data_IF_858891982514
#
_entry.id   IF_858891982514
#
_cell.length_a   1.000
_cell.length_b   1.000
_cell.length_c   1.000
_cell.angle_alpha   90.00
_cell.angle_beta   90.00
_cell.angle_gamma   90.00
#
_symmetry.space_group_name_H-M   'P 1'
#
loop_
_entity.id
_entity.type
_entity.pdbx_description
1 polymer ?
#
# COMPACT_ATOMS: atom_id res chain seq x y z
N UNK A 1 7.48 -18.58 1.20
CA UNK A 1 6.70 -17.21 0.88
C UNK A 1 5.87 -16.38 1.76
N UNK A 2 6.54 -15.14 1.49
CA UNK A 2 6.28 -13.82 2.46
C UNK A 2 4.72 -13.52 1.30
N UNK A 3 4.35 -12.29 2.53
CA UNK A 3 3.23 -11.64 2.10
C UNK A 3 3.13 -10.55 2.37
N UNK A 4 4.11 -10.14 3.08
CA UNK A 4 4.44 -8.62 3.78
C UNK A 4 4.51 -7.68 2.44
N UNK A 5 4.29 -6.74 3.46
CA UNK A 5 3.85 -5.62 2.32
C UNK A 5 5.31 -4.28 2.64
N UNK A 6 6.35 -5.47 2.50
CA UNK A 6 7.62 -4.76 2.26
C UNK A 6 8.12 -5.30 0.42
N UNK A 7 8.63 -4.04 -0.10
CA UNK A 7 9.20 -4.37 -1.15
C UNK A 7 10.44 -5.25 -1.28
N UNK A 8 10.00 -6.37 -2.37
CA UNK A 8 11.03 -7.72 -2.34
C UNK A 8 10.98 -8.21 -0.88
N UNK A 9 10.12 -8.42 -0.57
CA UNK A 9 9.73 -9.38 0.76
C UNK A 9 10.24 -10.66 0.95
N UNK A 10 10.22 -11.76 -0.14
CA UNK A 10 11.17 -12.39 0.12
C UNK A 10 12.64 -12.31 0.31
N UNK A 11 13.04 -11.33 -0.93
CA UNK A 11 14.48 -11.14 -0.65
C UNK A 11 15.13 -10.83 1.00
N UNK A 12 14.03 -9.98 1.87
CA UNK A 12 13.96 -9.50 3.05
C UNK A 12 14.03 -11.03 3.95
N UNK A 13 12.40 -11.69 3.80
CA UNK A 13 12.92 -13.56 4.19
C UNK A 13 13.77 -13.93 4.14
N UNK A 14 14.95 -14.38 3.17
CA UNK A 14 15.63 -14.82 2.59
C UNK A 14 16.70 -14.16 3.36
N UNK A 15 17.25 -12.97 3.69
CA UNK A 15 18.30 -12.48 4.27
C UNK A 15 18.32 -12.62 5.60
N UNK A 16 16.73 -12.55 6.69
CA UNK A 16 16.60 -12.78 7.63
C UNK A 16 17.09 -14.61 8.48
N UNK A 17 15.95 -15.15 7.24
CA UNK A 17 16.54 -16.71 7.88
C UNK A 17 17.63 -17.22 7.67
N UNK A 18 18.46 -16.84 6.63
CA UNK A 18 20.08 -17.31 5.93
C UNK A 18 21.30 -16.91 7.25
N UNK A 19 20.88 -15.39 7.72
CA UNK A 19 21.45 -15.06 8.61
C UNK A 19 21.03 -15.60 10.06
N UNK A 20 20.27 -16.21 10.05
CA UNK A 20 19.98 -16.82 11.62
C UNK A 20 20.18 -17.75 11.63
N UNK A 21 19.73 -18.75 10.73
CA UNK A 21 20.88 -20.32 10.25
C UNK A 21 21.98 -20.50 10.15
N UNK A 22 22.81 -19.27 9.80
CA UNK A 22 24.25 -19.92 9.58
C UNK A 22 24.91 -19.23 10.95
N UNK A 23 24.23 -18.34 11.16
CA UNK A 23 24.59 -18.28 13.12
C UNK A 23 24.75 -19.34 14.09
N UNK A 24 23.94 -20.24 13.73
CA UNK A 24 23.09 -21.49 14.40
C UNK A 24 23.74 -22.57 13.88
N UNK A 25 23.87 -23.16 12.56
CA UNK A 25 23.87 -24.40 11.46
C UNK A 25 24.72 -23.78 10.11
N UNK A 26 25.41 -23.91 9.82
CA UNK A 26 26.44 -24.15 8.77
C UNK A 26 26.12 -24.48 7.82
N UNK A 27 26.21 -26.09 8.04
CA UNK A 27 25.77 -27.09 7.32
C UNK A 27 23.99 -27.30 6.52
N UNK A 28 23.15 -26.74 7.57
CA UNK A 28 22.00 -26.40 7.33
C UNK A 28 21.74 -24.89 6.42
N UNK A 29 22.41 -23.99 6.98
CA UNK A 29 22.78 -22.92 5.74
C UNK A 29 23.53 -23.34 4.56
N UNK A 30 24.24 -23.81 4.43
CA UNK A 30 24.79 -24.23 3.02
C UNK A 30 23.37 -24.80 2.07
N UNK A 31 23.07 -26.51 2.39
CA UNK A 31 22.27 -26.92 2.33
C UNK A 31 21.10 -26.01 1.87
N UNK A 32 20.50 -25.23 2.45
CA UNK A 32 19.19 -24.27 2.86
C UNK A 32 19.36 -23.42 1.42
N UNK A 33 20.74 -22.49 0.89
CA UNK A 33 21.05 -21.72 0.00
C UNK A 33 21.08 -23.06 -1.08
N UNK A 34 21.11 -24.30 -1.38
CA UNK A 34 20.38 -25.09 -2.31
C UNK A 34 19.64 -25.46 -3.00
N UNK A 35 18.46 -25.76 -1.41
CA UNK A 35 17.39 -26.22 -1.64
C UNK A 35 16.30 -25.42 -1.34
N UNK A 36 16.37 -24.20 -0.74
CA UNK A 36 15.32 -23.69 -0.72
C UNK A 36 15.07 -22.04 -1.30
N UNK A 37 13.54 -21.60 -1.66
CA UNK A 37 13.42 -20.65 -2.36
C UNK A 37 12.51 -19.54 -1.92
N UNK A 38 12.68 -18.51 -1.74
CA UNK A 38 12.19 -17.28 -1.50
C UNK A 38 11.16 -16.08 -2.05
N UNK A 39 10.60 -16.91 -3.03
CA UNK A 39 9.91 -15.69 -4.05
C UNK A 39 9.37 -14.83 -3.42
N UNK A 40 9.32 -13.65 -4.13
CA UNK A 40 8.71 -11.83 -3.90
C UNK A 40 7.53 -12.26 -4.67
N UNK A 41 6.59 -11.37 -3.67
CA UNK A 41 5.30 -11.41 -3.81
C UNK A 41 4.32 -9.68 -3.54
N UNK A 42 3.54 -9.75 -4.41
CA UNK A 42 2.87 -8.15 -4.29
C UNK A 42 1.51 -8.45 -4.24
N UNK A 43 1.13 -8.06 -2.73
CA UNK A 43 -0.35 -8.43 -2.53
C UNK A 43 -0.72 -6.75 -2.21
N UNK A 44 -2.21 -6.55 -2.26
CA UNK A 44 -2.95 -5.48 -2.60
C UNK A 44 -4.20 -5.75 -2.17
N UNK A 45 -4.89 -4.92 -0.81
CA UNK A 45 -6.20 -5.11 -0.58
C UNK A 45 -6.52 -4.49 1.08
N UNK A 46 -7.28 -3.51 0.57
CA UNK A 46 -7.24 -2.27 1.98
C UNK A 46 -8.14 -3.54 2.76
N UNK A 47 -7.40 -3.20 3.89
CA UNK A 47 -8.08 -3.91 4.64
C UNK A 47 -7.76 -3.13 6.28
N UNK A 48 -8.89 -2.41 6.46
CA UNK A 48 -9.04 -1.70 7.98
C UNK A 48 -8.88 -2.23 9.15
N UNK A 49 -9.02 -1.63 10.30
CA UNK A 49 -8.90 -2.19 11.30
C UNK A 49 -10.09 -2.64 11.81
N UNK A 50 -10.74 -3.84 12.09
CA UNK A 50 -11.86 -4.20 12.72
C UNK A 50 -12.64 -3.91 13.85
N UNK A 51 -13.76 -3.12 14.04
CA UNK A 51 -14.10 -2.34 15.21
C UNK A 51 -14.72 -3.46 15.94
N UNK A 52 -15.29 -3.08 17.12
CA UNK A 52 -16.20 -4.48 17.94
C UNK A 52 -17.22 -4.30 17.47
N UNK A 53 -18.08 -3.13 16.94
CA UNK A 53 -19.33 -2.64 16.18
C UNK A 53 -19.51 -3.64 15.06
N UNK A 54 -18.30 -3.90 14.07
CA UNK A 54 -18.22 -4.85 12.75
C UNK A 54 -18.48 -6.50 13.09
N UNK A 55 -17.68 -6.60 14.45
CA UNK A 55 -17.44 -8.18 14.64
C UNK A 55 -18.88 -8.65 15.49
N UNK A 56 -19.35 -7.30 16.08
CA UNK A 56 -20.49 -7.99 17.04
C UNK A 56 -21.89 -7.74 15.57
N UNK A 57 -21.78 -7.07 14.42
CA UNK A 57 -22.54 -7.29 13.54
C UNK A 57 -22.31 -8.28 12.25
N UNK A 58 -21.49 -8.38 12.19
CA UNK A 58 -20.92 -9.99 11.25
C UNK A 58 -21.20 -11.20 12.04
N UNK A 59 -21.25 -11.28 13.32
CA UNK A 59 -21.80 -12.95 14.30
C UNK A 59 -23.05 -12.50 14.40
N UNK A 60 -23.97 -12.01 14.28
CA UNK A 60 -25.23 -11.27 14.26
C UNK A 60 -25.80 -11.78 12.89
N UNK A 61 -25.71 -11.32 12.12
CA UNK A 61 -26.04 -11.73 11.00
C UNK A 61 -25.76 -12.91 10.44
N UNK A 62 -24.34 -13.60 10.25
CA UNK A 62 -24.31 -15.18 10.05
C UNK A 62 -24.63 -15.77 11.33
N UNK A 63 -24.84 -15.69 12.46
CA UNK A 63 -24.97 -16.67 13.30
C UNK A 63 -23.93 -17.28 14.38
N UNK A 64 -22.77 -16.39 13.49
CA UNK A 64 -21.24 -17.08 14.03
C UNK A 64 -20.90 -16.59 15.71
N UNK A 65 -19.68 -17.12 16.40
CA UNK A 65 -18.68 -16.54 17.52
C UNK A 65 -17.28 -16.44 17.31
N UNK A 66 -17.30 -15.50 15.88
CA UNK A 66 -15.71 -15.18 15.51
C UNK A 66 -15.50 -14.02 16.07
N UNK A 67 -14.24 -13.81 17.12
CA UNK A 67 -13.85 -12.92 17.78
C UNK A 67 -12.68 -12.31 17.19
N UNK A 68 -12.27 -12.98 16.08
CA UNK A 68 -10.93 -12.26 15.56
C UNK A 68 -11.53 -11.59 13.42
N UNK A 69 -12.80 -11.73 13.21
CA UNK A 69 -12.99 -11.36 11.83
C UNK A 69 -11.89 -10.24 11.09
N UNK A 70 -11.90 -10.26 10.03
CA UNK A 70 -10.65 -9.62 9.39
C UNK A 70 -12.08 -8.69 8.09
N UNK A 71 -11.83 -7.72 7.83
CA UNK A 71 -12.82 -6.97 7.51
C UNK A 71 -12.00 -6.31 6.09
N UNK A 72 -12.55 -6.37 4.87
CA UNK A 72 -11.87 -5.60 4.18
C UNK A 72 -12.50 -5.16 2.64
N UNK A 73 -11.98 -4.70 1.62
CA UNK A 73 -12.49 -4.05 0.29
C UNK A 73 -12.79 -5.74 -0.41
N UNK A 74 -13.69 -5.35 -1.28
CA UNK A 74 -14.10 -6.94 -2.33
C UNK A 74 -12.14 -6.85 -3.24
N UNK A 75 -11.73 -5.53 -3.82
CA UNK A 75 -10.42 -5.62 -4.60
C UNK A 75 -9.71 -6.40 -4.08
N UNK A 76 -8.70 -7.35 -5.08
CA UNK A 76 -7.81 -8.23 -4.68
C UNK A 76 -6.96 -8.29 -5.81
N UNK A 77 -5.27 -8.45 -5.35
CA UNK A 77 -4.47 -8.35 -6.60
C UNK A 77 -3.45 -9.39 -5.51
N UNK A 78 -2.94 -10.20 -6.05
CA UNK A 78 -1.64 -11.62 -5.72
C UNK A 78 -1.06 -11.90 -6.72
N UNK A 79 -0.02 -10.90 -6.62
CA UNK A 79 1.37 -11.30 -7.73
C UNK A 79 2.59 -12.04 -7.17
N UNK A 80 2.85 -13.25 -7.79
CA UNK A 80 3.77 -14.34 -6.98
C UNK A 80 4.63 -14.21 -7.67
N UNK A 81 6.10 -14.04 -7.61
CA UNK A 81 7.33 -15.06 -8.17
C UNK A 81 7.19 -17.25 -8.47
N UNK A 82 7.18 -17.18 -9.59
CA UNK A 82 7.05 -18.63 -9.94
C UNK A 82 8.18 -19.11 -9.53
N UNK A 83 9.04 -19.09 -8.57
CA UNK A 83 9.89 -19.53 -8.04
C UNK A 83 10.33 -20.49 -7.07
N UNK A 84 9.39 -21.50 -6.86
CA UNK A 84 9.51 -22.62 -5.82
C UNK A 84 10.05 -23.82 -6.38
N UNK A 85 10.92 -24.01 -5.14
CA UNK A 85 11.86 -25.02 -5.30
C UNK A 85 11.04 -27.18 -5.29
N UNK A 86 9.77 -26.86 -4.12
CA UNK A 86 9.64 -28.49 -4.08
C UNK A 86 8.18 -28.34 -5.08
N UNK A 87 7.91 -27.07 -6.11
CA UNK A 87 6.04 -27.19 -6.48
C UNK A 87 5.37 -26.50 -5.52
N UNK A 88 4.43 -26.26 -6.34
CA UNK A 88 3.05 -25.06 -5.48
C UNK A 88 1.89 -25.48 -5.87
N UNK A 89 0.46 -25.23 -5.34
CA UNK A 89 -0.80 -24.99 -6.09
C UNK A 89 -1.02 -24.18 -7.05
N UNK A 90 -2.06 -24.77 -7.76
CA UNK A 90 -2.20 -23.46 -9.25
C UNK A 90 -3.00 -22.68 -8.81
N UNK A 91 -2.98 -21.52 -8.27
CA UNK A 91 -3.10 -20.50 -7.46
C UNK A 91 -3.73 -19.64 -8.43
N UNK A 92 -3.43 -19.51 -10.10
CA UNK A 92 -3.63 -18.80 -11.28
C UNK A 92 -4.80 -19.43 -11.67
N UNK A 93 -5.69 -20.18 -11.00
CA UNK A 93 -6.76 -21.03 -10.86
C UNK A 93 -8.06 -20.29 -10.22
N UNK A 94 -7.44 -19.25 -9.11
CA UNK A 94 -8.51 -18.46 -8.47
C UNK A 94 -7.64 -17.18 -8.32
N UNK A 95 -7.27 -16.66 -9.02
CA UNK A 95 -6.99 -15.22 -9.63
C UNK A 95 -5.69 -14.56 -9.14
N UNK A 96 -4.62 -15.57 -8.30
CA UNK A 96 -3.58 -14.96 -8.38
C UNK A 96 -2.79 -15.22 -9.82
N UNK A 97 -1.86 -13.90 -9.78
CA UNK A 97 -0.71 -13.68 -10.75
C UNK A 97 0.65 -13.80 -10.71
N UNK A 98 0.67 -15.00 -12.21
CA UNK A 98 2.63 -15.54 -11.55
C UNK A 98 3.04 -14.72 -12.32
N UNK A 99 4.77 -14.49 -11.68
CA UNK A 99 5.16 -13.68 -12.47
C UNK A 99 6.77 -14.02 -12.65
N UNK A 100 7.95 -13.47 -13.18
CA UNK A 100 8.87 -13.98 -13.36
C UNK A 100 9.91 -12.94 -12.20
N UNK A 101 9.07 -11.63 -12.31
CA UNK A 101 9.62 -10.47 -11.42
C UNK A 101 8.66 -9.81 -10.93
N UNK A 102 8.19 -9.29 -9.57
CA UNK A 102 7.21 -8.60 -9.07
C UNK A 102 7.47 -7.15 -8.99
N UNK A 103 8.90 -6.74 -9.17
CA UNK A 103 8.94 -5.53 -9.04
C UNK A 103 8.07 -4.44 -9.99
N UNK A 104 7.90 -4.64 -11.29
CA UNK A 104 7.41 -3.76 -11.71
C UNK A 104 5.60 -3.37 -10.93
N UNK A 105 5.22 -4.19 -10.65
CA UNK A 105 3.10 -4.20 -10.13
C UNK A 105 4.16 -3.92 -8.48
N UNK A 106 5.09 -3.87 -7.94
CA UNK A 106 5.62 -3.30 -6.69
C UNK A 106 5.97 -1.84 -6.72
N UNK A 107 6.30 -1.28 -7.73
CA UNK A 107 6.31 -0.17 -7.85
C UNK A 107 5.32 0.61 -8.31
N UNK A 108 4.66 -0.25 -8.87
CA UNK A 108 3.31 0.92 -9.67
C UNK A 108 2.30 1.05 -8.04
N UNK A 109 2.14 -0.15 -7.73
CA UNK A 109 1.34 -0.06 -6.02
C UNK A 109 1.90 0.69 -5.06
N UNK A 110 3.43 0.99 -5.22
CA UNK A 110 3.94 1.93 -3.87
C UNK A 110 4.04 3.28 -4.42
N UNK A 111 3.99 3.44 -5.85
CA UNK A 111 3.74 4.71 -6.37
C UNK A 111 2.29 5.48 -6.50
N UNK A 112 1.32 4.39 -6.88
CA UNK A 112 -0.15 4.94 -7.33
C UNK A 112 -0.96 5.02 -6.04
N UNK A 113 -0.75 3.46 -5.15
CA UNK A 113 -1.78 3.82 -4.08
C UNK A 113 -0.90 4.10 -3.46
N UNK A 114 -0.10 4.03 -2.75
CA UNK A 114 0.58 3.94 -1.24
C UNK A 114 1.27 5.54 -1.42
N UNK A 115 1.65 5.95 -2.04
CA UNK A 115 1.76 7.67 -2.24
C UNK A 115 0.67 8.48 -2.21
N UNK A 116 -0.39 8.33 -2.99
CA UNK A 116 -1.79 8.50 -3.64
C UNK A 116 -2.02 8.46 -1.87
N UNK A 117 -2.06 7.76 -0.98
CA UNK A 117 -2.52 7.35 0.53
C UNK A 117 -1.93 8.45 1.37
N UNK A 118 -0.62 8.96 0.69
CA UNK A 118 0.09 9.80 1.69
C UNK A 118 0.09 11.06 1.43
N UNK A 119 -0.39 11.48 -0.17
CA UNK A 119 -0.50 12.55 -0.40
C UNK A 119 -2.02 12.69 -0.09
N UNK A 120 -2.68 11.91 -0.21
CA UNK A 120 -4.66 12.33 0.86
C UNK A 120 -4.11 12.52 1.91
N UNK A 121 -3.93 12.06 2.74
CA UNK A 121 -3.63 12.03 4.56
C UNK A 121 -3.74 13.26 4.86
N UNK A 122 -2.71 13.95 4.81
CA UNK A 122 -2.45 15.32 5.80
C UNK A 122 -3.47 16.18 5.34
N UNK A 123 -3.50 16.50 3.89
CA UNK A 123 -4.44 17.63 3.84
C UNK A 123 -5.63 17.24 3.85
N UNK A 124 -6.19 16.08 4.07
CA UNK A 124 -7.33 15.46 4.46
C UNK A 124 -8.27 15.66 6.21
N UNK A 125 -7.12 15.55 6.44
CA UNK A 125 -6.94 15.55 8.01
C UNK A 125 -7.08 16.94 8.45
N UNK A 126 -5.92 17.89 8.12
CA UNK A 126 -5.70 18.90 8.35
C UNK A 126 -7.60 19.89 8.10
N UNK A 127 -8.19 19.19 6.54
CA UNK A 127 -9.05 19.92 5.97
C UNK A 127 -10.31 19.42 6.88
N UNK A 128 -10.00 18.68 8.20
CA UNK A 128 -11.42 18.27 9.00
C UNK A 128 -12.16 16.98 8.46
N UNK A 129 -11.43 16.11 7.60
CA UNK A 129 -11.99 14.78 7.10
C UNK A 129 -11.63 13.60 8.44
N UNK A 130 -12.07 12.71 8.42
CA UNK A 130 -11.71 11.64 9.44
C UNK A 130 -11.70 10.27 8.63
N UNK A 131 -12.39 10.18 7.63
CA UNK A 131 -12.80 9.05 6.69
C UNK A 131 -12.29 9.07 5.26
N UNK A 132 -11.59 8.12 4.74
CA UNK A 132 -10.98 8.41 3.52
C UNK A 132 -12.03 8.82 2.18
N UNK A 133 -12.88 7.93 2.38
CA UNK A 133 -14.65 7.70 1.54
C UNK A 133 -14.85 9.18 1.76
N UNK A 134 -15.02 9.54 2.44
CA UNK A 134 -15.63 11.19 3.05
C UNK A 134 -14.61 12.18 2.15
N UNK A 135 -13.42 12.30 1.93
CA UNK A 135 -12.53 13.10 1.83
C UNK A 135 -12.64 13.04 -0.03
N UNK A 136 -12.46 11.39 -0.42
CA UNK A 136 -12.81 11.29 -1.81
C UNK A 136 -13.80 11.47 -2.67
N UNK A 137 -15.08 12.10 -1.44
CA UNK A 137 -16.16 12.92 -2.36
C UNK A 137 -16.21 14.32 -2.22
N UNK A 138 -15.32 15.07 -1.64
CA UNK A 138 -15.44 16.23 -2.01
C UNK A 138 -14.29 16.40 -3.56
N UNK A 139 -14.64 17.03 -4.68
CA UNK A 139 -14.71 17.00 -5.67
C UNK A 139 -12.37 17.61 -5.72
N UNK A 140 -12.72 18.84 -4.79
CA UNK A 140 -10.90 19.16 -4.60
C UNK A 140 -9.99 18.22 -4.84
N UNK A 141 -10.68 16.98 -3.17
CA UNK A 141 -9.31 16.23 -2.94
C UNK A 141 -8.97 15.05 -3.95
N UNK A 142 -10.63 14.86 -4.78
CA UNK A 142 -10.23 13.36 -5.39
C UNK A 142 -9.57 14.21 -6.78
N UNK A 143 -9.67 14.97 -7.46
CA UNK A 143 -8.79 15.84 -8.42
C UNK A 143 -7.86 16.10 -7.91
N UNK A 144 -7.22 16.62 -6.91
CA UNK A 144 -5.68 16.82 -6.34
C UNK A 144 -5.10 15.19 -6.18
N UNK A 145 -5.59 14.27 -5.97
CA UNK A 145 -5.50 12.86 -5.56
C UNK A 145 -4.64 12.27 -7.29
N UNK A 146 -5.92 12.98 -8.17
CA UNK A 146 -5.92 12.09 -9.57
C UNK A 146 -4.90 12.64 -10.24
N UNK A 147 -4.76 14.39 -9.89
CA UNK A 147 -4.03 14.83 -10.68
C UNK A 147 -2.21 14.77 -10.43
N UNK A 148 -1.98 14.19 -8.84
CA UNK A 148 -0.67 13.62 -8.64
C UNK A 148 -0.42 12.33 -9.55
N UNK A 149 -1.68 11.38 -9.48
CA UNK A 149 -1.39 10.03 -10.22
C UNK A 149 -1.09 10.59 -11.68
N UNK A 150 -1.74 11.08 -12.43
CA UNK A 150 -1.64 11.32 -13.74
C UNK A 150 -0.48 12.43 -14.36
N UNK A 151 0.11 13.80 -13.52
CA UNK A 151 0.96 14.07 -14.04
C UNK A 151 2.52 13.89 -12.70
N UNK A 152 2.27 13.40 -11.88
CA UNK A 152 3.74 13.54 -10.86
C UNK A 152 4.25 12.76 -11.34
N UNK A 153 3.05 11.28 -11.08
CA UNK A 153 3.71 9.88 -10.68
C UNK A 153 3.46 9.06 -11.93
N UNK A 154 2.77 8.77 -12.63
CA UNK A 154 2.62 7.69 -14.40
C UNK A 154 3.67 7.73 -15.26
N UNK A 155 4.41 9.36 -15.40
CA UNK A 155 5.15 9.32 -15.95
C UNK A 155 6.97 8.42 -15.67
N UNK A 156 7.07 8.27 -14.57
CA UNK A 156 8.19 7.98 -13.80
C UNK A 156 7.74 6.04 -13.22
N UNK A 157 6.30 5.72 -13.49
CA UNK A 157 6.05 4.30 -13.32
C UNK A 157 5.19 3.42 -14.93
N UNK A 158 6.89 2.79 -14.69
CA UNK A 158 6.54 1.79 -16.08
C UNK A 158 5.28 0.67 -15.48
N UNK A 159 4.21 0.49 -16.88
CA UNK A 159 2.99 -0.14 -16.21
C UNK A 159 3.76 -1.72 -16.29
N UNK A 160 3.09 -3.08 -15.13
CA UNK A 160 3.20 -3.93 -15.25
C UNK A 160 3.10 -4.75 -16.70
N UNK A 161 3.45 -5.51 -17.57
CA UNK A 161 3.13 -6.26 -18.39
C UNK A 161 1.11 -7.15 -18.68
N UNK A 162 0.49 -6.30 -19.52
CA UNK A 162 -0.74 -6.59 -19.68
C UNK A 162 -1.67 -5.68 -18.65
N UNK A 163 -1.04 -4.37 -18.00
CA UNK A 163 -1.24 -3.81 -16.97
C UNK A 163 -1.75 -2.48 -17.88
N UNK A 164 -3.54 -2.17 -17.52
CA UNK A 164 -3.51 -0.82 -18.02
C UNK A 164 -3.68 0.24 -17.10
N UNK A 165 -2.50 1.34 -16.69
CA UNK A 165 -2.62 1.76 -15.70
C UNK A 165 -4.01 2.93 -15.63
N UNK A 166 -4.62 3.38 -17.15
CA UNK A 166 -5.54 4.38 -16.27
C UNK A 166 -6.76 3.69 -16.28
N UNK A 167 -7.27 2.64 -15.97
CA UNK A 167 -8.09 1.76 -15.57
C UNK A 167 -7.61 1.21 -14.02
N UNK A 168 -5.97 1.14 -13.84
CA UNK A 168 -5.65 0.74 -12.51
C UNK A 168 -5.69 1.92 -11.35
N UNK A 169 -5.55 3.35 -11.55
CA UNK A 169 -5.98 4.78 -11.76
C UNK A 169 -7.09 5.28 -11.27
N UNK A 170 -8.12 5.10 -12.06
CA UNK A 170 -9.47 5.11 -11.95
C UNK A 170 -10.15 3.95 -10.89
N UNK A 171 -9.91 2.77 -10.79
CA UNK A 171 -9.96 1.85 -9.70
C UNK A 171 -9.74 2.07 -8.57
N UNK A 172 -8.10 2.92 -8.26
CA UNK A 172 -7.93 3.19 -7.19
C UNK A 172 -8.92 4.33 -6.54
N UNK A 173 -8.95 5.55 -7.35
CA UNK A 173 -10.04 6.49 -6.92
C UNK A 173 -11.67 6.03 -6.48
N UNK A 174 -12.14 4.97 -7.52
CA UNK A 174 -13.16 4.42 -6.64
C UNK A 174 -12.68 3.54 -5.24
N UNK A 175 -11.76 2.79 -5.20
CA UNK A 175 -11.55 2.03 -3.76
C UNK A 175 -11.00 2.98 -2.46
N UNK A 176 -10.75 3.94 -2.89
CA UNK A 176 -10.79 5.15 -1.96
C UNK A 176 -12.21 5.64 -1.56
N UNK A 177 -13.02 5.71 -2.56
CA UNK A 177 -14.21 6.52 -2.60
C UNK A 177 -15.28 5.60 -1.87
N UNK A 178 -14.84 3.84 -1.37
CA UNK A 178 -15.58 2.54 -1.29
C UNK A 178 -16.04 3.01 0.36
N UNK A 179 -17.10 4.20 0.58
CA UNK A 179 -17.99 3.98 1.90
C UNK A 179 -18.39 2.51 2.66
N UNK A 180 -18.24 1.88 2.13
CA UNK A 180 -18.22 0.37 2.93
C UNK A 180 -17.05 -0.28 3.22
N UNK A 181 -15.64 0.05 3.30
CA UNK A 181 -14.44 0.13 3.97
C UNK A 181 -14.33 1.48 4.61
N UNK A 182 -14.56 2.31 4.40
CA UNK A 182 -14.83 3.36 5.08
C UNK A 182 -13.46 3.84 6.02
N UNK A 183 -11.76 3.36 5.77
CA UNK A 183 -11.24 3.84 6.39
C UNK A 183 -10.32 4.98 7.06
N UNK A 184 -10.00 5.27 7.72
CA UNK A 184 -9.74 5.88 8.75
C UNK A 184 -8.55 7.02 8.16
N UNK A 185 -8.50 8.19 8.23
CA UNK A 185 -7.50 9.31 7.96
C UNK A 185 -6.58 9.29 8.42
N UNK A 186 -6.53 8.81 9.72
CA UNK A 186 -5.53 9.05 10.93
C UNK A 186 -4.43 8.38 10.94
N UNK A 187 -5.18 6.62 10.23
CA UNK A 187 -4.08 5.46 10.18
C UNK A 187 -3.22 5.77 8.96
N UNK A 188 -3.51 6.61 7.87
CA UNK A 188 -3.32 6.97 7.01
C UNK A 188 -1.96 7.50 7.20
N UNK A 189 -2.24 9.00 8.29
CA UNK A 189 -1.59 9.97 9.07
C UNK A 189 -0.18 9.18 9.30
N UNK A 190 -0.28 7.60 10.23
CA UNK A 190 0.44 7.02 11.04
C UNK A 190 1.83 6.85 10.61
N UNK A 191 2.87 7.30 11.06
CA UNK A 191 4.16 6.51 10.87
C UNK A 191 4.62 7.31 9.27
N UNK A 192 4.25 8.59 9.23
CA UNK A 192 5.07 9.18 7.90
C UNK A 192 6.26 9.13 7.94
N UNK A 193 7.00 9.18 8.88
CA UNK A 193 8.44 9.65 8.87
C UNK A 193 8.91 8.01 8.20
N UNK A 194 8.84 7.28 7.63
CA UNK A 194 9.15 5.78 7.36
C UNK A 194 8.16 5.53 5.93
N UNK A 195 7.08 6.24 5.89
CA UNK A 195 6.75 6.43 4.64
C UNK A 195 6.89 7.27 3.73
N UNK A 196 7.62 8.45 3.86
CA UNK A 196 7.66 9.21 2.52
C UNK A 196 9.22 8.47 1.73
N UNK A 197 10.13 8.12 2.47
CA UNK A 197 11.08 7.45 2.01
C UNK A 197 10.75 6.75 1.32
N UNK A 198 10.18 6.02 1.39
CA UNK A 198 9.37 4.08 0.40
C UNK A 198 8.52 5.01 -0.65
N UNK A 199 7.79 5.44 -0.34
CA UNK A 199 6.71 6.11 -1.21
C UNK A 199 6.17 7.18 -2.10
N UNK A 200 6.98 8.46 -1.66
CA UNK A 200 6.83 9.81 -2.05
C UNK A 200 8.46 10.31 -2.88
N UNK A 201 9.62 9.72 -1.71
CA UNK A 201 10.81 9.95 -2.20
C UNK A 201 11.61 10.11 -3.64
N UNK A 202 11.37 8.26 -3.82
CA UNK A 202 12.04 7.75 -4.90
C UNK A 202 11.37 8.47 -6.74
N UNK A 203 10.12 9.06 -6.85
CA UNK A 203 9.81 9.60 -7.68
C UNK A 203 9.70 11.30 -7.64
N UNK A 204 9.61 11.52 -6.04
CA UNK A 204 9.83 13.28 -6.15
C UNK A 204 11.58 13.34 -6.36
N UNK A 205 12.29 12.50 -6.39
CA UNK A 205 14.14 12.74 -6.74
C UNK A 205 14.34 12.99 -8.24
N UNK A 206 13.04 11.74 -8.98
CA UNK A 206 13.34 12.07 -10.41
C UNK A 206 12.47 13.27 -11.02
N UNK A 207 11.73 13.30 -10.77
CA UNK A 207 10.91 14.89 -10.88
C UNK A 207 11.69 16.15 -10.66
N UNK A 208 12.63 15.95 -9.71
CA UNK A 208 13.64 17.35 -9.42
C UNK A 208 14.55 17.06 -10.46
N UNK A 209 15.39 15.98 -10.47
CA UNK A 209 16.44 15.58 -11.89
C UNK A 209 15.66 15.97 -13.03
N UNK A 210 14.78 15.88 -13.30
CA UNK A 210 13.51 16.04 -14.54
C UNK A 210 13.29 17.64 -14.84
N UNK A 211 13.49 18.49 -13.73
CA UNK A 211 12.95 19.99 -13.34
C UNK A 211 11.64 19.82 -13.78
N UNK A 212 10.55 19.34 -12.98
CA UNK A 212 9.29 18.92 -13.20
C UNK A 212 8.46 20.18 -12.16
N UNK A 213 7.37 20.76 -12.46
CA UNK A 213 6.47 21.07 -11.11
C UNK A 213 5.79 20.14 -10.33
N UNK A 214 6.37 20.75 -8.94
CA UNK A 214 6.50 20.33 -7.51
C UNK A 214 5.41 20.43 -6.47
N UNK A 215 4.39 21.26 -7.21
CA UNK A 215 3.15 22.18 -6.24
C UNK A 215 2.53 21.10 -5.60
N UNK A 216 2.62 19.99 -6.22
CA UNK A 216 1.31 19.00 -5.65
C UNK A 216 2.11 18.17 -4.54
N UNK A 217 3.31 17.78 -4.30
CA UNK A 217 4.45 17.36 -3.65
C UNK A 217 4.93 18.37 -2.31
N UNK A 218 5.12 19.53 -2.84
CA UNK A 218 4.92 20.53 -1.98
C UNK A 218 4.19 21.05 -1.00
N UNK A 219 2.83 21.19 -1.40
CA UNK A 219 1.62 21.11 -0.57
C UNK A 219 1.53 20.04 0.47
N UNK A 220 1.93 18.63 0.06
CA UNK A 220 1.81 17.30 1.04
C UNK A 220 2.72 17.81 2.14
N UNK A 221 4.27 18.08 1.27
CA UNK A 221 5.08 18.70 2.74
C UNK A 221 4.86 19.48 3.69
N UNK A 222 4.50 20.74 3.33
CA UNK A 222 3.66 21.80 3.99
C UNK A 222 2.68 21.53 4.89
N UNK A 223 1.80 20.57 4.56
CA UNK A 223 0.29 20.02 5.23
C UNK A 223 1.35 18.84 6.38
N UNK A 224 2.14 18.25 5.66
CA UNK A 224 2.92 17.15 7.37
C UNK A 224 3.56 17.97 8.14
N UNK A 225 4.47 18.94 7.35
CA UNK A 225 4.86 19.88 8.49
C UNK A 225 4.12 20.33 9.65
N UNK A 226 2.72 20.86 9.01
CA UNK A 226 1.94 21.36 9.57
C UNK A 226 1.38 20.43 10.87
N UNK A 227 0.58 19.59 10.74
CA UNK A 227 0.48 18.34 11.25
C UNK A 227 1.33 17.85 12.30
N UNK A 228 2.44 18.09 11.89
CA UNK A 228 3.59 17.54 12.87
C UNK A 228 4.13 18.91 13.86
N UNK A 229 3.64 20.47 13.68
CA UNK A 229 4.25 21.02 13.96
C UNK A 229 3.05 22.08 15.29
N UNK A 230 1.59 21.98 14.79
CA UNK A 230 0.64 22.72 15.46
C UNK A 230 -0.80 21.55 15.92
N UNK A 231 -0.54 20.44 15.78
CA UNK A 231 -1.74 19.19 16.39
C UNK A 231 -2.74 19.64 16.15
N UNK A 232 -2.99 20.80 15.12
CA UNK A 232 -4.63 21.42 15.23
C UNK A 232 -5.13 21.53 13.59
N UNK A 233 -6.12 20.82 13.21
CA UNK A 233 -6.30 21.16 11.92
C UNK A 233 -7.43 22.59 11.84
N UNK A 234 -8.07 22.81 10.38
CA UNK A 234 -8.44 23.87 10.14
C UNK A 234 -9.88 24.02 10.42
N UNK A 235 -10.55 23.01 11.45
CA UNK A 235 -11.74 23.42 12.24
C UNK A 235 -11.86 23.81 13.76
N UNK A 236 -10.31 24.03 13.79
CA UNK A 236 -9.51 24.10 15.19
C UNK A 236 -9.51 22.70 16.47
N UNK A 237 -10.32 22.05 16.12
CA UNK A 237 -10.17 20.69 16.74
C UNK A 237 -8.50 20.30 16.86
N UNK A 238 -7.75 20.13 18.58
CA UNK A 238 -6.58 19.31 18.68
C UNK A 238 -6.29 17.95 18.21
N UNK A 239 -5.33 17.58 18.14
CA UNK A 239 -4.78 15.97 17.76
C UNK A 239 -3.38 15.64 18.33
#
# INVERSE_FOLDING_TARGET
LSCDNLQHNGNTARRAFMSFVEAQDKELAAWMEKNVTFPNSMVDRITPATRPEDIKRLNEENGTDDQAPVYCEDFIQWVVEDNFAAGRPAWENVGAQMTDDVTAFENMKLSLLNASHTLLSYPSFLYGYRKVDAAMHDERIAKFVRQFMDIDITPYVPAPKDTDLELYKQTLCERFGNRTVSDQVARLCFDGASKFPVYVMPNLEKMVRDDKELIRVAYLFAAYRHYLKYHTDDNGEQF
#
